data_IF_941181125620
#
_entry.id   IF_941181125620
#
_cell.length_a   1.000
_cell.length_b   1.000
_cell.length_c   1.000
_cell.angle_alpha   90.00
_cell.angle_beta   90.00
_cell.angle_gamma   90.00
#
_symmetry.space_group_name_H-M   'P 1'
#
loop_
_entity.id
_entity.type
_entity.pdbx_description
1 polymer ?
#
# COMPACT_ATOMS: atom_id res chain seq x y z
N UNK A 1 -5.19 -60.18 -43.79
CA UNK A 1 -3.90 -59.97 -43.90
C UNK A 1 -3.36 -59.46 -45.08
N UNK A 2 -2.92 -57.88 -45.20
CA UNK A 2 -2.29 -57.57 -46.12
C UNK A 2 -1.73 -56.07 -45.38
N UNK A 3 -1.03 -55.82 -44.30
CA UNK A 3 -0.53 -55.25 -43.50
C UNK A 3 0.74 -55.43 -42.88
N UNK A 4 1.17 -57.19 -43.41
CA UNK A 4 2.42 -57.05 -42.68
C UNK A 4 3.73 -56.84 -43.40
N UNK A 5 3.69 -56.64 -44.40
CA UNK A 5 5.19 -55.91 -45.18
C UNK A 5 4.93 -54.45 -44.86
N UNK A 6 4.04 -53.25 -45.38
CA UNK A 6 3.66 -52.59 -44.76
C UNK A 6 4.66 -51.93 -43.21
N UNK A 7 3.70 -52.43 -42.40
CA UNK A 7 5.01 -53.01 -40.65
C UNK A 7 5.84 -53.24 -40.85
N UNK A 8 6.63 -54.51 -41.06
CA UNK A 8 7.84 -54.12 -41.03
C UNK A 8 8.83 -53.35 -41.85
N UNK A 9 8.11 -52.95 -42.95
CA UNK A 9 8.88 -51.06 -43.65
C UNK A 9 9.30 -50.42 -43.32
N UNK A 10 7.84 -49.98 -42.26
CA UNK A 10 7.32 -48.77 -41.42
C UNK A 10 8.49 -48.86 -40.17
N UNK A 11 8.57 -49.99 -39.55
CA UNK A 11 9.73 -50.60 -38.34
C UNK A 11 10.95 -50.24 -38.63
N UNK A 12 11.12 -50.37 -39.62
CA UNK A 12 12.48 -50.17 -40.33
C UNK A 12 12.97 -48.69 -41.03
N UNK A 13 12.16 -47.91 -41.00
CA UNK A 13 12.11 -46.90 -41.55
C UNK A 13 12.75 -45.76 -40.62
N UNK A 14 12.93 -44.33 -41.11
CA UNK A 14 13.59 -43.90 -40.01
C UNK A 14 12.78 -42.80 -39.57
N UNK A 15 11.71 -42.92 -39.91
CA UNK A 15 10.68 -42.73 -38.99
C UNK A 15 9.51 -43.66 -37.74
N UNK A 16 10.57 -44.58 -37.91
CA UNK A 16 10.10 -45.69 -36.71
C UNK A 16 9.98 -45.23 -35.13
N UNK A 17 9.08 -45.77 -34.82
CA UNK A 17 9.31 -45.76 -33.37
C UNK A 17 10.45 -45.48 -32.08
N UNK A 18 11.47 -46.18 -32.90
CA UNK A 18 12.51 -46.63 -32.10
C UNK A 18 13.18 -45.56 -32.07
N UNK A 19 13.26 -44.30 -33.17
CA UNK A 19 13.68 -43.46 -33.71
C UNK A 19 13.42 -42.08 -33.24
N UNK A 20 11.95 -42.27 -32.33
CA UNK A 20 11.47 -41.17 -32.41
C UNK A 20 12.04 -40.11 -30.99
N UNK A 21 12.84 -40.48 -30.10
CA UNK A 21 13.63 -39.58 -29.31
C UNK A 21 15.04 -38.63 -29.99
N UNK A 22 15.54 -39.70 -31.03
CA UNK A 22 16.21 -38.89 -32.03
C UNK A 22 15.84 -37.91 -33.16
N UNK A 23 14.54 -38.39 -33.09
CA UNK A 23 13.81 -37.28 -34.49
C UNK A 23 13.37 -36.19 -33.47
N UNK A 24 13.04 -36.33 -32.66
CA UNK A 24 12.05 -35.38 -31.27
C UNK A 24 13.75 -34.27 -31.12
N UNK A 25 14.81 -34.97 -30.27
CA UNK A 25 15.97 -33.92 -30.31
C UNK A 25 16.44 -33.02 -31.61
N UNK A 26 16.35 -33.96 -33.02
CA UNK A 26 16.19 -33.19 -33.93
C UNK A 26 15.21 -31.35 -34.20
N UNK A 27 14.20 -31.98 -34.19
CA UNK A 27 13.59 -31.01 -34.09
C UNK A 27 13.10 -30.11 -33.16
N UNK A 28 13.61 -30.28 -31.96
CA UNK A 28 14.11 -29.29 -31.09
C UNK A 28 15.34 -28.54 -31.06
N UNK A 29 16.10 -29.35 -32.08
CA UNK A 29 17.67 -28.20 -32.37
C UNK A 29 17.08 -27.28 -33.63
N UNK A 30 16.13 -27.87 -34.50
CA UNK A 30 15.59 -26.66 -35.88
C UNK A 30 14.98 -25.80 -35.07
N UNK A 31 13.92 -26.06 -33.45
CA UNK A 31 13.26 -24.53 -32.99
C UNK A 31 14.41 -24.16 -32.25
N UNK A 32 15.08 -24.18 -32.20
CA UNK A 32 16.49 -23.14 -31.40
C UNK A 32 17.69 -22.75 -32.52
N UNK A 33 17.62 -23.34 -33.40
CA UNK A 33 18.43 -22.51 -34.57
C UNK A 33 18.04 -24.12 -36.07
N UNK A 34 17.55 -23.29 -36.85
CA UNK A 34 17.10 -24.05 -38.53
C UNK A 34 18.16 -24.58 -39.13
N UNK A 35 19.51 -23.58 -38.82
CA UNK A 35 20.60 -24.15 -39.60
C UNK A 35 21.61 -24.97 -39.18
N UNK A 36 21.00 -25.50 -37.56
CA UNK A 36 21.81 -26.69 -36.86
C UNK A 36 21.47 -27.59 -37.63
N UNK A 37 20.23 -28.00 -37.85
CA UNK A 37 20.25 -29.07 -38.81
C UNK A 37 20.20 -29.50 -40.34
N UNK A 38 20.38 -30.85 -40.62
CA UNK A 38 20.89 -30.98 -42.37
C UNK A 38 19.33 -30.82 -42.90
N UNK A 39 19.80 -29.97 -44.58
CA UNK A 39 18.87 -29.46 -45.15
C UNK A 39 17.46 -30.11 -45.97
N UNK A 40 17.96 -31.47 -45.54
CA UNK A 40 16.76 -32.48 -45.60
C UNK A 40 15.46 -32.37 -44.65
N UNK A 41 16.41 -32.08 -43.42
CA UNK A 41 15.30 -32.12 -42.57
C UNK A 41 14.68 -31.14 -42.02
N UNK A 42 15.40 -29.48 -42.19
CA UNK A 42 14.65 -28.69 -42.32
C UNK A 42 13.77 -27.98 -43.07
N UNK A 43 14.07 -29.22 -44.83
CA UNK A 43 12.97 -28.94 -45.65
C UNK A 43 11.61 -29.54 -45.24
N UNK A 44 12.00 -30.83 -44.05
CA UNK A 44 10.36 -31.67 -43.87
C UNK A 44 10.20 -30.91 -42.68
N UNK A 45 10.84 -30.34 -41.65
CA UNK A 45 10.26 -29.24 -40.63
C UNK A 45 9.03 -28.14 -40.93
N UNK A 46 9.90 -27.45 -42.26
CA UNK A 46 9.32 -26.49 -42.39
C UNK A 46 7.83 -26.60 -43.13
N UNK A 47 7.66 -28.12 -43.30
CA UNK A 47 6.61 -28.39 -44.41
C UNK A 47 5.46 -29.02 -42.95
N UNK A 48 5.71 -28.98 -41.69
CA UNK A 48 4.76 -28.97 -40.71
C UNK A 48 4.21 -27.50 -40.58
N UNK A 49 2.71 -28.01 -40.50
CA UNK A 49 1.59 -27.05 -40.10
C UNK A 49 1.74 -26.27 -38.80
N UNK A 50 2.74 -25.30 -38.67
CA UNK A 50 2.64 -24.25 -37.28
C UNK A 50 1.51 -24.14 -36.89
N UNK A 51 0.92 -24.20 -35.80
CA UNK A 51 -0.22 -23.82 -34.73
C UNK A 51 0.49 -22.24 -35.28
N UNK A 52 -0.40 -21.76 -36.33
CA UNK A 52 -0.36 -20.63 -36.61
C UNK A 52 -0.97 -18.92 -34.99
N UNK A 53 -0.69 -19.60 -34.64
CA UNK A 53 -1.18 -19.07 -32.68
C UNK A 53 -0.33 -18.69 -31.89
N UNK A 54 1.03 -20.22 -31.95
CA UNK A 54 1.67 -19.68 -30.98
C UNK A 54 2.81 -20.63 -31.37
N UNK A 55 4.41 -20.48 -30.77
CA UNK A 55 5.69 -21.34 -31.44
C UNK A 55 5.47 -22.51 -30.82
N UNK A 56 6.04 -23.27 -31.56
CA UNK A 56 5.92 -24.43 -30.84
C UNK A 56 6.73 -24.97 -29.61
N UNK A 57 6.31 -25.47 -28.77
CA UNK A 57 6.92 -25.45 -27.42
C UNK A 57 7.99 -26.99 -27.37
N UNK A 58 9.04 -26.87 -26.99
CA UNK A 58 10.20 -28.09 -26.60
C UNK A 58 9.67 -28.85 -26.18
N UNK A 59 9.30 -30.26 -26.64
CA UNK A 59 9.14 -31.51 -26.02
C UNK A 59 9.73 -32.11 -24.66
N UNK A 60 10.85 -31.63 -24.62
CA UNK A 60 11.78 -32.23 -23.50
C UNK A 60 11.89 -31.58 -22.19
N UNK A 61 11.17 -30.14 -22.59
CA UNK A 61 10.81 -29.37 -21.50
C UNK A 61 9.40 -29.76 -21.05
N UNK A 62 8.06 -30.43 -21.34
CA UNK A 62 7.45 -31.00 -20.93
C UNK A 62 7.34 -32.57 -20.44
N UNK A 63 8.19 -33.58 -20.99
CA UNK A 63 8.42 -34.37 -20.77
C UNK A 63 9.35 -34.49 -19.23
N UNK A 64 10.39 -33.07 -19.07
CA UNK A 64 11.03 -32.95 -17.80
C UNK A 64 10.34 -32.78 -16.78
N UNK A 65 9.13 -31.79 -17.10
CA UNK A 65 7.91 -31.79 -16.28
C UNK A 65 7.05 -33.05 -15.62
N UNK A 66 6.70 -34.03 -16.80
CA UNK A 66 6.32 -35.13 -16.09
C UNK A 66 6.64 -36.28 -15.30
N UNK A 67 8.57 -35.88 -15.76
CA UNK A 67 9.42 -36.57 -14.88
C UNK A 67 9.63 -36.38 -13.61
N UNK A 68 9.28 -35.08 -13.14
CA UNK A 68 9.52 -34.22 -12.20
C UNK A 68 8.00 -34.78 -11.42
N UNK A 69 7.07 -34.56 -12.54
CA UNK A 69 5.58 -34.85 -11.11
C UNK A 69 5.81 -36.59 -11.07
N UNK A 70 6.25 -37.32 -11.54
CA UNK A 70 6.31 -38.68 -11.61
C UNK A 70 7.25 -39.09 -10.01
N UNK A 71 8.61 -38.08 -10.05
CA UNK A 71 9.57 -38.83 -8.74
C UNK A 71 8.67 -37.75 -7.73
N UNK A 72 7.89 -37.05 -7.61
CA UNK A 72 7.41 -36.38 -6.49
C UNK A 72 6.11 -36.89 -5.84
N UNK A 73 6.45 -38.38 -5.50
CA UNK A 73 5.18 -39.02 -5.18
C UNK A 73 4.06 -38.57 -3.85
N UNK A 74 4.71 -37.09 -3.32
CA UNK A 74 4.31 -36.44 -2.24
C UNK A 74 3.81 -35.44 -2.17
N UNK A 75 2.08 -35.35 -2.57
CA UNK A 75 1.49 -34.59 -2.22
C UNK A 75 -0.33 -35.10 -2.98
N UNK A 76 -0.90 -35.02 -2.74
CA UNK A 76 -2.71 -35.73 -2.95
C UNK A 76 -3.09 -34.21 -2.79
N UNK A 77 -1.90 -33.04 -2.32
CA UNK A 77 -3.15 -31.42 -3.13
C UNK A 77 -2.38 -30.48 -3.39
N UNK A 78 -1.88 -30.66 -4.78
CA UNK A 78 -1.03 -29.59 -5.00
C UNK A 78 -1.86 -29.28 -6.76
N UNK A 79 -3.09 -28.49 -6.46
CA UNK A 79 -3.71 -27.88 -7.68
C UNK A 79 -2.37 -27.73 -8.55
N UNK A 80 -2.11 -28.67 -9.45
CA UNK A 80 -1.07 -28.44 -10.98
C UNK A 80 -1.71 -26.72 -11.60
N UNK A 81 -0.27 -26.40 -11.31
CA UNK A 81 -0.22 -25.00 -11.88
C UNK A 81 0.97 -25.42 -13.22
N UNK A 82 0.40 -24.68 -14.82
CA UNK A 82 1.86 -24.42 -15.70
C UNK A 82 2.50 -23.81 -15.23
N UNK A 83 3.76 -24.21 -15.52
CA UNK A 83 4.97 -23.37 -15.61
C UNK A 83 5.11 -21.94 -15.58
N UNK A 84 4.04 -21.14 -16.59
CA UNK A 84 3.86 -20.05 -17.00
C UNK A 84 3.10 -19.38 -16.10
N UNK A 85 2.42 -19.81 -15.90
CA UNK A 85 1.36 -19.72 -14.09
C UNK A 85 2.36 -19.00 -13.02
N UNK A 86 3.35 -20.41 -12.84
CA UNK A 86 4.54 -20.05 -11.52
C UNK A 86 4.89 -18.93 -12.14
N UNK A 87 6.05 -18.10 -13.07
CA UNK A 87 6.25 -17.24 -13.57
C UNK A 87 5.74 -15.97 -13.68
N UNK A 88 4.03 -15.96 -14.03
CA UNK A 88 3.05 -14.91 -13.66
C UNK A 88 3.02 -14.44 -12.14
N UNK A 89 2.93 -15.49 -10.83
CA UNK A 89 2.68 -15.62 -9.53
C UNK A 89 3.78 -14.49 -9.12
N UNK A 90 5.34 -14.89 -9.77
CA UNK A 90 6.49 -14.55 -9.16
C UNK A 90 6.20 -12.69 -9.32
N UNK A 91 5.91 -12.42 -10.54
CA UNK A 91 5.32 -11.16 -11.29
C UNK A 91 4.55 -10.68 -10.59
N UNK A 92 3.20 -11.44 -10.14
CA UNK A 92 2.40 -10.83 -8.73
C UNK A 92 2.82 -10.34 -7.39
N UNK A 93 4.01 -11.04 -6.78
CA UNK A 93 4.47 -11.20 -5.44
C UNK A 93 5.35 -9.55 -5.60
N UNK A 94 6.21 -9.59 -6.98
CA UNK A 94 7.06 -8.45 -7.16
C UNK A 94 6.49 -6.70 -7.11
N UNK A 95 4.76 -7.13 -8.16
CA UNK A 95 4.09 -6.16 -7.81
C UNK A 95 3.72 -5.37 -6.33
N UNK A 96 2.92 -6.43 -5.89
CA UNK A 96 2.66 -6.67 -4.41
C UNK A 96 3.84 -5.53 -3.79
N UNK A 97 4.84 -6.10 -3.82
CA UNK A 97 6.31 -5.32 -2.61
C UNK A 97 6.51 -3.82 -3.79
N UNK A 98 6.20 -3.75 -5.21
CA UNK A 98 6.50 -2.18 -5.97
C UNK A 98 5.31 -1.56 -4.98
N UNK A 99 3.87 -2.07 -5.07
CA UNK A 99 3.20 -0.70 -4.05
C UNK A 99 3.69 -0.94 -2.75
N UNK A 100 3.72 -1.68 -1.62
CA UNK A 100 4.38 -1.32 -0.48
C UNK A 100 5.95 -0.30 -0.49
N UNK A 101 6.86 -0.66 -1.78
CA UNK A 101 8.17 -0.08 -1.44
C UNK A 101 7.47 1.66 -1.93
N UNK A 102 6.95 1.92 -2.45
CA UNK A 102 6.88 2.94 -3.75
C UNK A 102 5.05 3.89 -4.09
N UNK A 103 4.30 2.85 -3.54
CA UNK A 103 2.84 3.55 -3.69
C UNK A 103 2.80 4.66 -3.28
N UNK A 104 3.56 5.12 -1.99
CA UNK A 104 3.17 6.25 -1.16
C UNK A 104 3.22 7.84 -2.59
N UNK A 105 4.04 7.31 -3.58
CA UNK A 105 4.37 8.59 -4.30
C UNK A 105 3.55 8.65 -5.31
N UNK A 106 2.61 7.75 -5.43
CA UNK A 106 1.27 8.18 -6.51
C UNK A 106 -0.20 8.23 -5.60
N UNK A 107 0.39 8.26 -4.27
CA UNK A 107 -1.25 8.68 -2.94
C UNK A 107 -1.57 9.99 -3.03
N UNK A 108 -2.97 10.03 -3.42
CA UNK A 108 -4.03 11.51 -3.29
C UNK A 108 -3.20 12.27 -2.19
N UNK A 109 -2.46 13.11 -2.29
CA UNK A 109 -1.81 13.73 -0.48
C UNK A 109 -2.34 14.95 -0.81
N UNK A 110 -2.11 15.46 -1.97
CA UNK A 110 -2.06 17.35 -1.95
C UNK A 110 -3.69 17.53 -2.12
N UNK A 111 -4.17 17.91 -1.09
CA UNK A 111 -5.70 18.24 -1.23
C UNK A 111 -5.98 19.84 -2.09
N UNK A 112 -4.73 20.42 -2.43
CA UNK A 112 -5.13 21.48 -4.22
C UNK A 112 -5.02 20.71 -5.01
N UNK A 113 -4.57 19.96 -5.29
CA UNK A 113 -4.12 19.05 -6.55
C UNK A 113 -3.26 19.75 -7.53
N UNK A 114 -2.35 20.16 -6.98
CA UNK A 114 -1.09 21.06 -7.38
C UNK A 114 -0.09 20.19 -7.78
N UNK A 115 0.33 19.30 -7.09
CA UNK A 115 0.71 18.36 -6.93
C UNK A 115 0.81 16.98 -8.14
N UNK A 116 1.83 17.62 -9.62
CA UNK A 116 1.45 16.74 -10.86
C UNK A 116 2.98 15.44 -9.96
N UNK A 117 2.04 13.82 -10.06
CA UNK A 117 3.58 13.42 -9.64
C UNK A 117 4.18 12.67 -10.91
N UNK A 118 5.14 12.38 -10.51
CA UNK A 118 5.86 11.27 -11.47
C UNK A 118 5.12 10.03 -11.75
N UNK A 119 5.58 9.24 -12.85
CA UNK A 119 4.99 7.80 -13.02
C UNK A 119 6.00 6.99 -12.73
N UNK A 120 5.57 6.48 -11.72
CA UNK A 120 6.74 4.82 -10.97
C UNK A 120 6.07 4.10 -12.16
N UNK A 121 6.95 3.43 -13.10
CA UNK A 121 6.79 2.13 -13.87
C UNK A 121 6.76 1.02 -12.91
N UNK A 122 6.96 1.01 -12.17
CA UNK A 122 6.91 -0.46 -10.75
C UNK A 122 5.52 -0.67 -10.52
N UNK A 123 4.83 0.16 -10.52
CA UNK A 123 3.86 -0.04 -9.90
C UNK A 123 2.31 -0.25 -11.29
N UNK A 124 2.89 0.10 -12.37
CA UNK A 124 2.20 -0.67 -14.14
C UNK A 124 2.26 -2.19 -13.92
N UNK A 125 0.94 -2.81 -14.39
CA UNK A 125 1.24 -4.27 -14.25
C UNK A 125 1.72 -4.47 -15.10
N UNK A 126 2.08 -3.67 -16.41
CA UNK A 126 2.29 -3.95 -17.59
C UNK A 126 4.11 -4.15 -17.49
N UNK A 127 4.35 -3.31 -16.50
CA UNK A 127 6.21 -3.60 -15.91
C UNK A 127 6.79 -4.54 -15.78
N UNK A 128 5.69 -5.51 -15.21
CA UNK A 128 5.84 -7.00 -14.40
C UNK A 128 5.36 -7.95 -15.60
N UNK A 129 5.27 -7.81 -16.85
CA UNK A 129 5.06 -8.63 -18.13
C UNK A 129 3.18 -9.45 -17.86
N UNK A 130 2.40 -8.17 -17.14
CA UNK A 130 1.14 -8.83 -16.30
C UNK A 130 0.33 -7.79 -17.63
N UNK A 131 -0.34 -9.08 -18.68
CA UNK A 131 -1.89 -8.65 -19.48
C UNK A 131 -3.48 -8.15 -18.69
N UNK A 132 -3.59 -7.32 -19.65
CA UNK A 132 -5.43 -6.97 -19.55
C UNK A 132 -5.56 -8.63 -19.44
N UNK A 133 -5.25 -9.67 -20.01
CA UNK A 133 -6.13 -10.92 -20.25
C UNK A 133 -5.60 -11.41 -18.65
N UNK A 134 -4.66 -11.21 -18.32
CA UNK A 134 -4.37 -12.13 -16.73
C UNK A 134 -5.36 -11.47 -15.84
N UNK A 135 -6.26 -10.29 -15.50
CA UNK A 135 -6.11 -9.66 -14.75
C UNK A 135 -7.55 -10.36 -14.21
N UNK A 136 -7.98 -11.33 -14.97
CA UNK A 136 -8.97 -12.20 -14.14
C UNK A 136 -8.95 -13.40 -14.28
N UNK A 137 -7.24 -13.82 -14.27
CA UNK A 137 -6.76 -14.80 -13.66
C UNK A 137 -6.61 -14.79 -12.33
N UNK A 138 -7.06 -15.50 -11.29
CA UNK A 138 -6.86 -15.96 -9.88
C UNK A 138 -5.24 -16.36 -9.43
N UNK A 139 -4.39 -15.56 -8.55
CA UNK A 139 -3.34 -15.66 -8.08
C UNK A 139 -3.19 -16.03 -6.72
N UNK A 140 -2.33 -16.55 -5.73
CA UNK A 140 -1.99 -16.49 -4.64
C UNK A 140 -1.61 -15.00 -4.40
N UNK A 141 -2.01 -14.44 -3.05
CA UNK A 141 -1.90 -13.10 -2.62
C UNK A 141 -0.44 -13.37 -1.96
N UNK A 142 0.37 -14.30 -1.64
CA UNK A 142 1.23 -14.81 -0.60
C UNK A 142 0.96 -13.61 0.38
N UNK A 143 1.94 -12.30 0.98
CA UNK A 143 2.19 -12.05 2.24
C UNK A 143 1.36 -11.27 2.51
N UNK A 144 -0.05 -10.76 1.29
CA UNK A 144 -0.73 -9.85 1.29
C UNK A 144 -1.85 -9.98 2.39
N UNK A 145 -1.81 -8.76 3.43
CA UNK A 145 -3.08 -9.61 4.59
C UNK A 145 -4.26 -8.89 4.31
N UNK A 146 -4.84 -9.48 2.94
CA UNK A 146 -6.27 -9.60 2.90
C UNK A 146 -7.34 -10.07 3.60
N UNK A 147 -6.68 -11.10 3.89
CA UNK A 147 -7.28 -12.44 4.56
C UNK A 147 -7.66 -13.39 3.96
N UNK A 148 -7.46 -13.29 2.82
CA UNK A 148 -7.35 -14.37 1.54
C UNK A 148 -6.39 -14.86 0.86
N UNK A 149 -6.25 -16.03 0.78
CA UNK A 149 -5.25 -17.16 -0.01
C UNK A 149 -4.84 -16.17 -1.51
N UNK A 150 -6.25 -16.82 -2.20
CA UNK A 150 -6.01 -16.06 -3.24
C UNK A 150 -6.87 -14.88 -4.01
N UNK A 151 -6.45 -14.58 -4.55
CA UNK A 151 -7.51 -13.13 -5.49
C UNK A 151 -6.98 -13.13 -6.80
N UNK A 152 -8.19 -12.19 -7.63
CA UNK A 152 -8.09 -12.04 -9.08
C UNK A 152 -6.95 -11.03 -8.98
N UNK A 153 -6.19 -10.89 -10.40
CA UNK A 153 -5.24 -10.19 -10.44
C UNK A 153 -5.86 -8.54 -10.34
N UNK A 154 -7.12 -8.21 -10.85
CA UNK A 154 -8.03 -7.06 -11.26
C UNK A 154 -7.92 -6.52 -9.53
N UNK A 155 -8.85 -7.66 -9.00
CA UNK A 155 -9.12 -7.09 -7.45
C UNK A 155 -7.79 -6.66 -6.70
N UNK A 156 -7.41 -7.42 -6.77
CA UNK A 156 -5.58 -7.07 -6.46
C UNK A 156 -4.88 -5.79 -6.37
N UNK A 157 -4.89 -5.33 -7.76
CA UNK A 157 -4.95 -4.11 -8.09
C UNK A 157 -5.29 -3.31 -7.24
N UNK A 158 -6.81 -3.66 -7.52
CA UNK A 158 -7.72 -2.66 -7.05
C UNK A 158 -7.72 -2.24 -5.23
N UNK A 159 -7.60 -3.44 -4.75
CA UNK A 159 -7.23 -3.36 -3.51
C UNK A 159 -5.60 -2.77 -2.89
N UNK A 160 -4.63 -2.84 -3.67
CA UNK A 160 -2.96 -2.05 -4.01
C UNK A 160 -3.24 -0.45 -3.75
N UNK A 161 -4.25 -0.38 -4.76
CA UNK A 161 -4.26 1.42 -5.01
C UNK A 161 -5.03 1.88 -4.14
N UNK A 162 -5.96 0.83 -3.36
CA UNK A 162 -6.66 1.48 -2.59
C UNK A 162 -6.13 1.88 -1.22
N UNK A 163 -5.62 0.56 -0.88
CA UNK A 163 -4.38 0.73 0.80
C UNK A 163 -3.16 1.88 -0.14
N UNK A 164 -2.57 2.00 -0.94
CA UNK A 164 -1.22 2.77 -0.70
C UNK A 164 -1.52 3.61 -1.45
N UNK A 165 -2.12 3.95 -2.35
CA UNK A 165 -2.43 5.34 -3.59
C UNK A 165 -3.69 5.85 -3.10
N UNK A 166 -4.34 5.44 -2.09
CA UNK A 166 -5.38 5.82 -1.44
C UNK A 166 -5.17 7.69 -0.74
N UNK A 167 -6.28 8.07 -0.02
CA UNK A 167 -5.85 9.43 0.67
C UNK A 167 -4.62 9.26 1.52
N UNK A 168 -4.01 8.24 1.94
CA UNK A 168 -3.04 8.20 2.65
C UNK A 168 -1.54 7.37 1.81
N UNK A 169 -0.37 8.02 2.15
CA UNK A 169 0.61 7.47 1.48
C UNK A 169 1.52 6.94 2.63
N UNK A 170 1.57 5.94 3.41
CA UNK A 170 1.98 4.77 3.62
C UNK A 170 3.53 4.23 3.15
N UNK A 171 4.84 4.84 4.46
CA UNK A 171 5.87 4.63 3.82
C UNK A 171 6.97 3.85 4.96
N UNK A 172 6.57 2.47 5.00
CA UNK A 172 7.78 2.24 6.30
C UNK A 172 8.93 0.91 5.77
N UNK A 173 8.89 0.36 4.06
CA UNK A 173 9.18 -0.62 4.20
C UNK A 173 11.02 -0.38 4.18
N UNK A 174 11.46 0.85 4.42
CA UNK A 174 12.70 0.95 4.99
C UNK A 174 13.25 0.44 6.06
N UNK A 175 12.14 0.44 6.65
CA UNK A 175 12.26 -0.20 8.14
C UNK A 175 12.93 -1.45 8.29
N UNK A 176 13.91 -2.03 9.13
CA UNK A 176 14.56 -3.34 9.01
C UNK A 176 13.99 -4.06 9.89
N UNK A 177 13.66 -4.02 10.77
CA UNK A 177 12.62 -4.99 11.65
C UNK A 177 10.74 -5.66 10.99
N UNK A 178 11.51 -7.18 10.68
CA UNK A 178 10.57 -7.73 10.05
C UNK A 178 9.22 -7.32 10.30
N UNK A 179 9.32 -8.10 12.14
CA UNK A 179 8.00 -8.01 12.66
C UNK A 179 7.42 -6.50 13.03
N UNK A 180 7.72 -5.59 12.73
CA UNK A 180 7.27 -4.01 12.29
C UNK A 180 6.40 -4.12 10.72
N UNK A 181 7.27 -4.55 10.04
CA UNK A 181 6.55 -4.73 8.60
C UNK A 181 5.53 -4.92 8.62
N UNK A 182 5.55 -6.56 9.30
CA UNK A 182 4.41 -7.04 8.95
C UNK A 182 3.26 -6.78 10.13
N UNK A 183 3.38 -6.35 11.27
CA UNK A 183 2.36 -5.47 11.69
C UNK A 183 1.91 -4.54 11.24
N UNK A 184 2.64 -3.64 10.52
CA UNK A 184 2.26 -2.23 9.51
C UNK A 184 1.00 -3.22 8.36
N UNK A 185 1.78 -4.19 7.73
CA UNK A 185 0.50 -4.70 6.71
C UNK A 185 -0.33 -5.25 7.05
N UNK A 186 -0.14 -5.95 8.12
CA UNK A 186 -1.50 -6.63 8.81
C UNK A 186 -2.76 -5.28 9.13
N UNK A 187 -2.15 -3.92 9.56
CA UNK A 187 -2.94 -3.04 9.70
C UNK A 187 -3.62 -2.51 8.83
N UNK A 188 -2.74 -2.03 7.92
CA UNK A 188 -3.16 -1.23 6.63
C UNK A 188 -4.11 -2.32 5.46
N UNK A 189 -3.83 -3.83 5.38
CA UNK A 189 -3.75 -4.34 4.23
C UNK A 189 -5.12 -4.68 4.88
N UNK A 190 -5.55 -5.31 6.20
CA UNK A 190 -6.67 -6.31 6.41
C UNK A 190 -7.84 -5.73 6.23
N UNK A 191 -8.01 -4.08 5.58
CA UNK A 191 -9.31 -3.42 5.38
C UNK A 191 -9.32 -2.18 6.17
N UNK A 192 -10.12 -1.14 5.26
CA UNK A 192 -10.09 0.08 5.80
C UNK A 192 -10.68 0.17 7.37
N UNK A 193 -10.06 0.88 8.39
CA UNK A 193 -10.85 1.28 9.51
C UNK A 193 -12.11 1.95 9.00
N UNK A 194 -13.29 1.26 9.71
CA UNK A 194 -14.96 1.96 9.02
C UNK A 194 -15.27 2.50 10.54
N UNK A 195 -15.59 4.03 10.16
CA UNK A 195 -16.22 4.87 11.24
C UNK A 195 -17.65 4.56 11.40
N UNK A 196 -18.69 4.36 12.67
CA UNK A 196 -19.70 4.55 12.97
C UNK A 196 -20.29 5.69 12.34
N UNK A 197 -21.58 5.37 12.32
CA UNK A 197 -22.23 7.20 12.20
C UNK A 197 -22.28 7.93 12.97
N UNK A 198 -22.01 7.96 14.62
CA UNK A 198 -21.97 8.92 15.62
C UNK A 198 -20.38 9.37 15.93
N UNK A 199 -19.43 8.77 15.28
CA UNK A 199 -17.91 9.00 15.32
C UNK A 199 -17.46 9.83 14.31
N UNK A 200 -18.48 9.79 13.17
CA UNK A 200 -18.76 10.42 11.31
C UNK A 200 -18.95 11.93 12.17
N UNK A 201 -20.12 12.17 13.30
CA UNK A 201 -20.98 13.09 13.33
C UNK A 201 -19.92 14.20 14.20
N UNK A 202 -19.17 13.59 15.24
CA UNK A 202 -18.27 14.32 15.84
C UNK A 202 -17.05 14.66 15.46
N UNK A 203 -16.55 13.88 14.53
CA UNK A 203 -15.22 14.16 13.86
C UNK A 203 -16.06 15.91 12.90
N UNK A 204 -16.61 15.56 11.98
CA UNK A 204 -17.60 16.64 11.70
C UNK A 204 -17.96 18.04 12.53
N UNK A 205 -18.09 17.61 13.67
CA UNK A 205 -18.86 18.46 14.62
C UNK A 205 -17.05 19.56 15.18
N UNK A 206 -15.85 18.64 15.26
CA UNK A 206 -14.78 19.21 15.73
C UNK A 206 -14.41 19.67 14.70
N UNK A 207 -14.53 19.79 13.33
CA UNK A 207 -14.06 20.37 12.02
C UNK A 207 -14.89 21.58 11.90
N UNK A 208 -16.28 21.59 12.26
CA UNK A 208 -16.79 23.01 12.23
C UNK A 208 -16.59 23.74 13.40
N UNK A 209 -16.22 23.04 14.74
CA UNK A 209 -15.44 23.89 15.89
C UNK A 209 -13.78 24.58 15.39
N UNK A 210 -13.56 24.00 14.87
CA UNK A 210 -11.66 24.56 14.47
C UNK A 210 -12.02 25.56 13.47
N UNK A 211 -12.70 25.48 12.23
CA UNK A 211 -13.29 26.53 11.44
C UNK A 211 -14.01 27.61 11.85
N UNK A 212 -14.40 27.68 12.50
CA UNK A 212 -15.60 28.75 13.43
C UNK A 212 -15.07 29.30 14.62
N UNK A 213 -14.03 28.71 14.94
CA UNK A 213 -12.73 29.60 15.70
C UNK A 213 -12.15 30.54 15.56
N UNK A 214 -11.56 30.26 14.14
CA UNK A 214 -11.03 30.70 13.15
C UNK A 214 -11.45 31.95 12.71
N UNK A 215 -12.60 31.76 11.75
CA UNK A 215 -13.80 32.38 11.46
C UNK A 215 -14.22 33.60 12.55
N UNK A 216 -14.39 33.33 13.64
CA UNK A 216 -14.80 34.13 14.84
C UNK A 216 -13.41 35.07 14.85
N UNK A 217 -12.29 34.53 15.23
CA UNK A 217 -10.98 35.47 15.35
C UNK A 217 -11.06 36.45 14.45
N UNK A 218 -10.90 35.66 13.54
CA UNK A 218 -10.92 36.95 11.86
C UNK A 218 -11.40 37.84 11.89
N UNK A 219 -12.95 38.04 12.62
CA UNK A 219 -14.09 38.94 12.02
C UNK A 219 -13.94 39.48 14.19
N UNK A 220 -13.61 39.56 14.62
CA UNK A 220 -13.79 40.26 16.02
C UNK A 220 -12.49 40.94 16.07
N UNK A 221 -11.08 40.13 15.67
CA UNK A 221 -10.05 40.96 15.91
C UNK A 221 -9.50 41.13 14.71
N UNK A 222 -9.66 41.78 13.74
CA UNK A 222 -9.12 42.12 12.67
C UNK A 222 -7.69 42.62 12.45
N UNK A 223 -6.87 41.96 11.44
CA UNK A 223 -5.18 42.20 11.70
C UNK A 223 -4.83 41.93 12.84
N UNK A 224 -5.16 41.16 13.77
CA UNK A 224 -4.42 40.60 15.07
C UNK A 224 -3.58 39.29 14.01
N UNK A 225 -2.11 39.45 14.93
CA UNK A 225 -1.73 37.69 14.32
C UNK A 225 -2.09 36.87 16.04
N UNK A 226 -2.91 36.05 14.79
CA UNK A 226 -3.56 34.39 15.42
C UNK A 226 -2.79 33.41 14.71
N UNK A 227 -1.80 33.35 13.66
CA UNK A 227 -1.33 31.71 13.04
C UNK A 227 -1.94 30.71 13.07
N UNK A 228 -3.64 31.51 11.79
CA UNK A 228 -4.20 30.42 11.62
C UNK A 228 -4.34 28.84 11.45
N UNK A 229 -5.03 27.85 12.01
CA UNK A 229 -4.95 26.73 11.26
C UNK A 229 -5.83 26.66 9.73
N UNK A 230 -6.16 27.35 9.73
CA UNK A 230 -7.45 27.24 8.12
C UNK A 230 -6.60 26.33 7.33
N UNK A 231 -7.35 25.41 6.76
CA UNK A 231 -6.75 24.75 5.97
C UNK A 231 -6.22 23.21 6.26
N UNK A 232 -5.64 23.29 7.73
CA UNK A 232 -4.96 22.34 8.45
C UNK A 232 -6.24 21.65 9.46
N UNK A 233 -7.02 21.76 9.32
CA UNK A 233 -8.34 21.84 10.47
C UNK A 233 -8.50 20.14 10.86
N UNK A 234 -7.88 19.25 10.17
CA UNK A 234 -7.93 17.95 10.87
C UNK A 234 -7.08 17.76 11.61
N UNK A 235 -6.10 18.28 11.98
CA UNK A 235 -5.11 18.50 13.18
C UNK A 235 -6.20 18.32 14.55
N UNK A 236 -7.17 19.22 14.73
CA UNK A 236 -8.16 19.02 15.86
C UNK A 236 -8.66 17.73 15.92
N UNK A 237 -9.94 16.76 15.13
CA UNK A 237 -9.76 15.61 15.39
C UNK A 237 -8.98 14.51 15.73
N UNK A 238 -8.09 14.71 14.56
CA UNK A 238 -6.74 13.75 14.71
C UNK A 238 -5.85 14.10 16.26
N UNK A 239 -5.68 15.16 16.76
CA UNK A 239 -5.44 15.20 18.27
C UNK A 239 -6.55 14.89 19.08
N UNK A 240 -7.82 14.93 19.18
CA UNK A 240 -7.98 14.14 20.08
C UNK A 240 -8.65 12.97 20.19
N UNK A 241 -8.69 12.68 18.63
CA UNK A 241 -9.07 10.99 18.37
C UNK A 241 -7.84 10.24 18.90
N UNK A 242 -6.73 10.72 19.10
CA UNK A 242 -5.49 10.02 19.22
C UNK A 242 -5.53 10.18 21.04
N UNK A 243 -5.72 11.32 21.53
CA UNK A 243 -6.10 11.08 22.91
C UNK A 243 -7.10 10.17 23.52
N UNK A 244 -8.16 10.10 22.69
CA UNK A 244 -9.28 9.02 23.10
C UNK A 244 -8.52 7.71 22.92
N UNK A 245 -7.97 7.53 21.94
CA UNK A 245 -6.96 6.00 21.39
C UNK A 245 -6.16 5.87 22.75
N UNK A 246 -5.69 6.74 23.38
CA UNK A 246 -4.50 6.59 24.31
C UNK A 246 -5.19 6.13 25.56
N UNK A 247 -6.27 7.32 26.04
CA UNK A 247 -6.69 6.97 27.44
C UNK A 247 -7.62 5.54 27.23
N UNK A 248 -7.79 5.17 26.16
CA UNK A 248 -9.04 3.98 26.15
C UNK A 248 -7.59 2.54 26.17
N UNK A 249 -5.95 3.33 25.70
CA UNK A 249 -5.17 2.23 25.87
C UNK A 249 -4.58 2.22 27.34
N UNK A 250 -5.07 2.63 28.46
CA UNK A 250 -4.56 3.26 29.86
C UNK A 250 -3.88 4.45 30.05
N UNK A 251 -3.44 5.31 29.06
CA UNK A 251 -2.19 6.27 29.05
C UNK A 251 -3.10 7.16 30.32
N UNK A 252 -2.55 7.66 31.16
CA UNK A 252 -3.05 8.40 32.30
C UNK A 252 -2.42 9.94 31.56
N UNK A 253 -1.45 10.01 31.35
CA UNK A 253 -0.90 11.90 30.96
C UNK A 253 -0.49 11.72 29.41
N UNK A 254 -0.99 12.84 28.94
CA UNK A 254 -0.57 13.04 27.24
C UNK A 254 0.31 14.98 27.61
N UNK A 255 1.40 14.63 26.91
CA UNK A 255 2.32 16.01 27.16
C UNK A 255 2.17 16.20 25.81
N UNK A 256 2.27 17.93 25.09
CA UNK A 256 2.41 17.99 23.65
C UNK A 256 3.18 19.24 23.59
N UNK A 257 4.04 19.31 22.79
CA UNK A 257 4.87 20.11 22.33
C UNK A 257 4.21 20.50 21.15
N UNK A 258 4.60 21.88 20.67
CA UNK A 258 3.76 22.36 19.02
C UNK A 258 4.41 23.59 18.80
N UNK A 259 4.88 24.33 17.50
CA UNK A 259 4.81 25.34 17.21
C UNK A 259 3.82 26.30 17.70
N UNK A 260 3.72 27.61 16.72
CA UNK A 260 2.32 28.81 16.76
C UNK A 260 0.98 28.17 15.84
N UNK A 261 1.43 27.50 14.67
CA UNK A 261 0.19 27.19 13.70
C UNK A 261 -0.88 26.12 14.32
N UNK A 262 -2.03 27.40 14.08
CA UNK A 262 -2.98 26.65 15.54
C UNK A 262 -3.23 26.34 16.97
N UNK A 263 -2.11 27.01 17.43
CA UNK A 263 -2.19 26.87 18.82
C UNK A 263 -3.16 27.65 19.45
N UNK A 264 -3.96 28.77 19.52
CA UNK A 264 -5.20 29.06 19.63
C UNK A 264 -6.63 27.85 19.69
N UNK A 265 -6.19 27.54 17.99
CA UNK A 265 -7.34 26.48 18.24
C UNK A 265 -6.87 25.11 18.90
N UNK A 266 -5.94 24.48 19.59
CA UNK A 266 -5.49 23.56 19.77
C UNK A 266 -5.76 23.77 21.37
N UNK A 267 -5.55 24.95 22.24
CA UNK A 267 -5.67 25.30 23.66
C UNK A 267 -7.42 24.92 23.90
N UNK A 268 -8.72 26.00 22.44
CA UNK A 268 -9.62 26.00 22.77
C UNK A 268 -10.43 24.27 22.65
N UNK A 269 -9.92 24.40 21.40
CA UNK A 269 -11.04 22.96 21.33
C UNK A 269 -10.49 21.90 21.53
N UNK A 270 -9.27 21.95 22.14
CA UNK A 270 -8.58 20.53 22.49
C UNK A 270 -8.55 20.64 24.23
N UNK A 271 -7.61 21.00 24.49
CA UNK A 271 -7.44 21.55 25.98
C UNK A 271 -8.33 22.07 26.50
N UNK A 272 -9.50 22.58 26.05
CA UNK A 272 -10.26 23.25 26.72
C UNK A 272 -10.44 24.57 27.46
N UNK A 273 -9.52 25.37 26.85
CA UNK A 273 -9.29 26.83 27.62
C UNK A 273 -10.36 27.90 27.34
N UNK A 274 -10.55 28.55 28.14
CA UNK A 274 -12.14 29.54 28.42
C UNK A 274 -11.74 30.23 26.83
N UNK A 275 -12.65 30.12 25.80
CA UNK A 275 -13.10 31.49 25.01
C UNK A 275 -12.44 32.41 26.02
N UNK A 276 -13.32 33.04 26.80
CA UNK A 276 -13.08 34.64 27.14
C UNK A 276 -12.07 35.01 27.29
N UNK A 277 -11.35 34.18 28.32
CA UNK A 277 -9.72 34.45 28.62
C UNK A 277 -8.83 34.36 27.47
N UNK A 278 -9.33 33.75 26.24
CA UNK A 278 -8.74 34.01 25.29
C UNK A 278 -8.64 35.00 24.46
N UNK A 279 -10.22 35.81 24.68
CA UNK A 279 -10.49 37.05 23.73
C UNK A 279 -9.96 38.00 24.79
N UNK A 280 -10.08 38.03 26.04
CA UNK A 280 -9.78 39.18 26.99
C UNK A 280 -8.18 39.06 26.43
N UNK A 281 -7.12 38.11 26.35
CA UNK A 281 -6.02 38.53 25.68
C UNK A 281 -5.72 39.31 24.63
N UNK A 282 -6.88 38.99 23.32
CA UNK A 282 -6.76 39.62 22.51
C UNK A 282 -7.28 41.39 22.62
N UNK A 283 -8.29 41.58 23.43
CA UNK A 283 -8.29 42.78 23.94
C UNK A 283 -7.30 43.09 25.03
N UNK A 284 -6.03 43.01 25.33
CA UNK A 284 -4.90 43.02 25.91
C UNK A 284 -5.05 43.22 27.45
N UNK A 285 -6.48 42.65 27.84
CA UNK A 285 -6.89 42.45 29.41
C UNK A 285 -6.19 41.34 29.53
N UNK A 286 -5.21 41.58 30.52
CA UNK A 286 -4.62 40.30 31.36
C UNK A 286 -4.40 40.64 32.57
N UNK A 287 -4.84 39.02 33.54
CA UNK A 287 -4.42 39.04 34.73
C UNK A 287 -3.01 39.70 35.10
N UNK A 288 -3.37 39.93 36.56
CA UNK A 288 -2.20 40.88 37.10
C UNK A 288 -0.85 38.92 37.37
N UNK A 289 0.45 38.89 36.98
CA UNK A 289 1.25 38.04 36.72
C UNK A 289 2.37 38.42 37.17
N UNK A 290 3.13 37.88 38.24
CA UNK A 290 4.04 38.03 39.29
C UNK A 290 5.51 38.37 37.83
N UNK A 291 5.53 38.13 36.69
CA UNK A 291 6.25 38.00 35.81
C UNK A 291 6.02 39.07 34.52
N UNK A 292 7.19 39.55 33.78
CA UNK A 292 6.89 39.96 32.12
C UNK A 292 5.60 39.27 31.39
N UNK A 293 5.37 38.23 31.38
CA UNK A 293 4.51 37.46 30.85
C UNK A 293 5.51 37.29 28.74
N UNK A 294 4.36 36.73 28.17
CA UNK A 294 5.02 36.72 27.28
C UNK A 294 3.47 36.56 25.67
N UNK A 295 3.70 36.25 24.74
CA UNK A 295 2.45 36.06 23.74
C UNK A 295 1.68 35.37 23.49
N UNK A 296 0.19 35.75 23.75
CA UNK A 296 -0.64 34.37 23.79
C UNK A 296 -0.63 32.67 23.09
N UNK A 297 0.03 32.91 22.51
CA UNK A 297 0.63 32.06 21.02
C UNK A 297 1.85 31.11 21.64
N UNK A 298 2.43 31.48 22.84
CA UNK A 298 3.74 30.67 23.80
C UNK A 298 3.07 30.20 25.23
N UNK A 299 2.29 30.31 25.42
CA UNK A 299 1.58 30.10 26.35
C UNK A 299 1.00 28.48 26.53
N UNK A 300 1.11 28.09 27.72
CA UNK A 300 1.37 26.50 27.93
C UNK A 300 -0.08 26.33 28.40
N UNK A 301 -0.55 24.94 28.51
CA UNK A 301 -2.18 25.19 29.32
C UNK A 301 -2.06 23.64 29.93
N UNK A 302 -2.96 23.77 31.19
CA UNK A 302 -2.95 22.12 31.17
C UNK A 302 -4.79 22.45 31.83
N UNK A 303 -5.01 20.55 31.53
CA UNK A 303 -6.72 20.34 31.41
C UNK A 303 -6.94 18.80 31.66
N UNK A 304 -7.54 18.71 32.40
CA UNK A 304 -8.11 17.03 32.28
C UNK A 304 -9.00 16.59 31.18
N UNK A 305 -9.12 15.96 30.30
CA UNK A 305 -9.90 14.99 29.51
C UNK A 305 -10.63 14.14 29.65
N UNK A 306 -11.61 14.04 29.88
CA UNK A 306 -12.38 12.74 30.18
C UNK A 306 -12.77 11.48 28.75
N UNK A 307 -12.44 10.19 28.67
CA UNK A 307 -11.65 9.62 27.65
C UNK A 307 -12.53 8.47 28.08
N UNK A 308 -13.25 7.31 27.40
CA UNK A 308 -14.38 6.26 27.59
C UNK A 308 -13.58 5.36 28.95
N UNK A 309 -12.38 5.34 28.15
CA UNK A 309 -10.93 4.23 29.64
C UNK A 309 -10.77 5.45 30.68
N UNK A 310 -11.18 6.76 30.91
CA UNK A 310 -10.80 7.08 32.27
C UNK A 310 -10.56 8.26 32.03
N UNK A 311 -9.86 9.37 33.04
CA UNK A 311 -9.07 10.65 32.88
C UNK A 311 -8.06 10.73 32.45
N UNK A 312 -7.61 11.31 31.57
CA UNK A 312 -6.31 11.91 30.59
C UNK A 312 -6.16 12.88 31.63
N UNK A 313 -5.23 13.10 32.10
CA UNK A 313 -4.21 14.69 31.96
C UNK A 313 -3.44 15.14 30.75
N UNK A 314 -3.65 16.35 30.47
CA UNK A 314 -3.59 16.93 29.66
C UNK A 314 -2.49 18.02 29.66
N UNK A 315 -1.30 18.50 29.06
CA UNK A 315 -0.69 19.33 29.32
C UNK A 315 0.05 19.72 27.98
N UNK A 316 -0.13 21.44 28.03
CA UNK A 316 0.51 21.82 26.40
C UNK A 316 1.78 22.38 26.95
N UNK A 317 3.27 22.25 26.38
CA UNK A 317 4.12 23.04 27.08
C UNK A 317 4.57 24.22 26.02
N UNK A 318 5.18 25.15 27.06
CA UNK A 318 5.44 26.46 26.86
C UNK A 318 6.57 26.19 25.76
N UNK A 319 6.49 27.55 25.10
CA UNK A 319 7.82 27.15 23.85
C UNK A 319 7.80 29.02 23.19
N UNK A 320 9.29 29.26 23.39
CA UNK A 320 9.67 30.41 22.66
C UNK A 320 9.33 30.39 20.84
N UNK A 321 9.77 31.59 20.51
CA UNK A 321 9.63 31.52 18.97
C UNK A 321 10.39 30.74 18.47
N UNK A 322 11.38 30.00 18.75
CA UNK A 322 12.51 29.44 18.52
C UNK A 322 11.82 27.70 17.74
N UNK A 323 11.43 27.51 16.59
CA UNK A 323 10.72 26.34 16.07
C UNK A 323 11.58 25.21 16.41
N UNK A 324 10.84 23.99 16.66
CA UNK A 324 11.33 22.75 17.20
C UNK A 324 11.93 22.37 18.65
N UNK A 325 12.53 23.39 18.95
CA UNK A 325 13.27 23.18 20.72
C UNK A 325 12.58 23.02 21.24
N UNK A 326 11.01 22.99 21.25
CA UNK A 326 10.12 22.65 22.12
C UNK A 326 9.86 20.86 22.24
N UNK A 327 10.80 20.54 21.07
CA UNK A 327 10.70 18.53 21.05
C UNK A 327 11.18 18.06 22.31
N UNK A 328 12.82 18.19 22.41
CA UNK A 328 13.39 17.79 23.63
C UNK A 328 13.28 18.89 25.22
N UNK A 329 12.41 19.14 25.44
CA UNK A 329 12.16 19.81 26.65
C UNK A 329 11.18 19.11 27.14
#
# INVERSE_FOLDING_TARGET
MQNSALKAWLDSSYLSGANQSWIEQLYEDFLTDPDSVDANWRSTFQQLPGTGVKPDQFHSQTREYFRRLAKDASRYSSTISDPDTNVKQVKVLQLINAYRFRGHQHANLDPLGLWQQDKVADLDPSFHDLTEADFQETFNVGSFASGKETMKLGELLEALKQTYCGPIGAEYMHITSTEEKRWIQQRIESGRATFNSEEKKRFLSELTAAEGLERYLGAKFPGAKRFSLEGGDALIPMLKEMIRHAGNSGTREVVLGMAHRGRLNVLVNVLGKKPQDLFDEFAGKHKEHLGTGDVKYHMGFSSDFQTDGGLVHLALAFNPSHLEIVSPV
#
